data_IF_956290505527
#
_entry.id   IF_956290505527
#
_cell.length_a   1.000
_cell.length_b   1.000
_cell.length_c   1.000
_cell.angle_alpha   90.00
_cell.angle_beta   90.00
_cell.angle_gamma   90.00
#
_symmetry.space_group_name_H-M   'P 1'
#
loop_
_entity.id
_entity.type
_entity.pdbx_description
1 polymer ?
#
# COMPACT_ATOMS: atom_id res chain seq x y z
N UNK A 1 0.29 -66.05 -51.35
CA UNK A 1 0.44 -64.30 -51.63
C UNK A 1 0.93 -63.62 -50.32
N UNK A 2 2.27 -62.93 -50.31
CA UNK A 2 2.53 -62.44 -49.29
C UNK A 2 2.17 -62.89 -47.64
N UNK A 3 3.52 -63.38 -47.43
CA UNK A 3 4.48 -62.60 -46.15
C UNK A 3 4.60 -62.69 -45.04
N UNK A 4 4.97 -63.53 -44.06
CA UNK A 4 6.55 -63.32 -43.76
C UNK A 4 6.37 -62.13 -42.94
N UNK A 5 6.21 -62.09 -41.33
CA UNK A 5 7.72 -62.13 -40.74
C UNK A 5 7.36 -61.95 -39.21
N UNK A 6 7.99 -62.94 -38.65
CA UNK A 6 8.87 -63.14 -37.02
C UNK A 6 9.24 -62.19 -36.28
N UNK A 7 8.84 -61.75 -35.30
CA UNK A 7 10.36 -60.66 -34.27
C UNK A 7 9.54 -60.71 -33.27
N UNK A 8 10.27 -61.83 -32.42
CA UNK A 8 11.60 -61.55 -31.17
C UNK A 8 11.06 -60.92 -29.64
N UNK A 9 11.66 -61.85 -28.52
CA UNK A 9 11.65 -61.45 -27.51
C UNK A 9 12.59 -60.15 -26.65
N UNK A 10 12.25 -59.25 -26.55
CA UNK A 10 12.78 -58.28 -25.71
C UNK A 10 12.81 -58.29 -24.69
N UNK A 11 13.63 -58.27 -23.85
CA UNK A 11 13.59 -58.38 -22.43
C UNK A 11 13.78 -56.96 -21.86
N UNK A 12 12.69 -55.92 -21.15
CA UNK A 12 12.78 -55.16 -20.37
C UNK A 12 13.20 -55.37 -19.24
N UNK A 13 14.85 -54.27 -19.40
CA UNK A 13 15.75 -54.08 -18.05
C UNK A 13 14.92 -53.87 -16.67
N UNK A 14 14.20 -54.52 -16.10
CA UNK A 14 14.36 -53.34 -14.84
C UNK A 14 15.20 -53.10 -14.33
N UNK A 15 15.65 -51.72 -14.94
CA UNK A 15 16.85 -50.72 -13.95
C UNK A 15 16.64 -50.63 -12.57
N UNK A 16 17.30 -50.14 -11.80
CA UNK A 16 17.02 -49.71 -10.66
C UNK A 16 16.58 -48.15 -10.69
N UNK A 17 15.32 -47.71 -10.42
CA UNK A 17 14.85 -46.32 -10.19
C UNK A 17 15.93 -45.98 -8.99
N UNK A 18 17.07 -44.84 -9.62
CA UNK A 18 17.97 -44.53 -8.53
C UNK A 18 16.66 -43.61 -7.86
N UNK A 19 16.58 -43.89 -6.75
CA UNK A 19 15.87 -42.67 -5.39
C UNK A 19 16.43 -41.62 -6.15
N UNK A 20 15.71 -40.59 -6.30
CA UNK A 20 15.63 -39.13 -6.84
C UNK A 20 16.24 -38.51 -5.64
N UNK A 21 17.66 -38.05 -5.06
CA UNK A 21 17.78 -37.57 -4.21
C UNK A 21 17.22 -36.40 -3.43
N UNK A 22 15.83 -36.94 -2.76
CA UNK A 22 14.91 -36.40 -2.01
C UNK A 22 15.84 -35.56 -0.83
N UNK A 23 16.00 -34.36 -1.44
CA UNK A 23 16.56 -33.32 -0.52
C UNK A 23 15.38 -33.10 0.77
N UNK A 24 16.07 -33.69 2.48
CA UNK A 24 15.14 -33.87 3.49
C UNK A 24 15.61 -32.33 3.88
N UNK A 25 15.08 -31.22 3.53
CA UNK A 25 15.23 -30.17 4.24
C UNK A 25 15.48 -29.92 5.11
N UNK A 26 15.37 -31.16 6.62
CA UNK A 26 15.39 -31.24 7.70
C UNK A 26 16.54 -31.85 7.83
N UNK A 27 17.39 -32.27 7.16
CA UNK A 27 19.03 -32.53 7.64
C UNK A 27 19.68 -31.48 7.40
N UNK A 28 19.18 -30.44 6.46
CA UNK A 28 20.07 -29.09 6.45
C UNK A 28 20.26 -28.73 8.26
N UNK A 29 21.27 -27.36 8.34
CA UNK A 29 21.70 -27.03 9.56
C UNK A 29 20.55 -26.04 9.94
N UNK A 30 20.59 -25.71 11.27
CA UNK A 30 19.40 -24.57 11.55
C UNK A 30 19.78 -23.54 10.86
N UNK A 31 21.14 -23.37 10.72
CA UNK A 31 21.62 -22.12 10.33
C UNK A 31 21.26 -21.73 8.72
N UNK A 32 21.23 -22.87 8.05
CA UNK A 32 21.09 -23.15 6.24
C UNK A 32 19.35 -22.93 6.35
N UNK A 33 18.80 -22.85 7.35
CA UNK A 33 17.08 -22.75 7.18
C UNK A 33 17.06 -21.61 7.54
N UNK A 34 17.45 -21.08 8.71
CA UNK A 34 17.15 -19.54 8.68
C UNK A 34 17.65 -18.47 7.75
N UNK A 35 18.77 -19.15 7.04
CA UNK A 35 19.10 -18.10 5.90
C UNK A 35 18.42 -18.21 4.96
N UNK A 36 17.73 -19.16 4.68
CA UNK A 36 16.29 -19.79 3.77
C UNK A 36 15.13 -18.71 3.65
N UNK A 37 14.91 -18.91 5.32
CA UNK A 37 13.22 -18.45 5.68
C UNK A 37 13.66 -16.85 5.79
N UNK A 38 15.01 -16.55 5.99
CA UNK A 38 15.54 -14.74 5.91
C UNK A 38 15.36 -14.11 4.11
N UNK A 39 14.76 -14.91 2.76
CA UNK A 39 14.65 -14.49 1.98
C UNK A 39 13.31 -15.08 1.55
N UNK A 40 12.75 -15.09 2.64
CA UNK A 40 10.92 -15.56 2.05
C UNK A 40 9.89 -14.09 2.52
N UNK A 41 9.00 -14.06 2.67
CA UNK A 41 8.05 -13.18 3.70
C UNK A 41 7.71 -13.94 5.68
N UNK A 42 7.76 -12.83 5.89
CA UNK A 42 7.50 -12.92 7.48
C UNK A 42 6.04 -13.76 7.59
N UNK A 43 4.97 -14.03 6.96
CA UNK A 43 4.16 -14.50 6.31
C UNK A 43 4.34 -16.40 6.02
N UNK A 44 5.75 -16.62 5.34
CA UNK A 44 5.86 -17.45 4.63
C UNK A 44 6.45 -18.69 6.41
N UNK A 45 7.79 -17.84 6.51
CA UNK A 45 8.71 -17.86 7.29
C UNK A 45 7.98 -18.53 8.72
N UNK A 46 6.30 -17.35 9.16
CA UNK A 46 5.25 -18.46 9.91
C UNK A 46 4.71 -19.19 9.71
N UNK A 47 4.38 -19.78 8.22
CA UNK A 47 3.74 -20.97 7.70
C UNK A 47 5.13 -22.42 7.70
N UNK A 48 5.90 -22.04 7.43
CA UNK A 48 6.79 -22.91 7.65
C UNK A 48 7.77 -23.06 8.97
N UNK A 49 7.71 -22.61 9.87
CA UNK A 49 7.29 -23.04 11.51
C UNK A 49 6.82 -24.16 12.01
N UNK A 50 5.45 -24.37 10.87
CA UNK A 50 4.66 -24.98 11.22
C UNK A 50 5.24 -26.72 10.69
N UNK A 51 6.53 -26.83 9.92
CA UNK A 51 6.52 -27.91 9.10
C UNK A 51 7.16 -28.92 10.25
N UNK A 52 7.99 -28.99 10.86
CA UNK A 52 9.15 -29.29 11.52
C UNK A 52 9.40 -28.11 13.09
N UNK A 53 10.39 -29.17 13.66
CA UNK A 53 10.69 -28.18 15.42
C UNK A 53 12.11 -27.78 14.97
N UNK A 54 13.28 -28.15 13.51
CA UNK A 54 13.98 -27.61 13.18
C UNK A 54 13.35 -26.00 12.43
N UNK A 55 12.61 -26.23 11.39
CA UNK A 55 12.03 -24.85 10.83
C UNK A 55 11.70 -24.43 11.74
N UNK A 56 10.70 -24.61 12.72
CA UNK A 56 9.86 -23.55 14.15
C UNK A 56 11.34 -22.85 14.57
N UNK A 57 11.82 -23.70 15.02
CA UNK A 57 13.42 -22.57 15.54
C UNK A 57 14.22 -22.14 14.99
N UNK A 58 14.22 -22.23 13.77
CA UNK A 58 14.73 -21.78 12.34
C UNK A 58 14.09 -20.02 12.18
N UNK A 59 12.84 -20.23 12.22
CA UNK A 59 11.48 -19.43 11.75
C UNK A 59 11.49 -18.33 12.85
N UNK A 60 11.74 -18.60 14.18
CA UNK A 60 11.74 -17.89 15.45
C UNK A 60 13.03 -17.14 15.76
N UNK A 61 14.26 -17.51 15.18
CA UNK A 61 15.35 -16.62 15.59
C UNK A 61 15.41 -15.49 15.19
N UNK A 62 15.64 -14.80 15.77
CA UNK A 62 16.02 -13.26 15.72
C UNK A 62 16.77 -12.89 14.40
N UNK A 63 17.56 -13.39 13.71
CA UNK A 63 18.57 -13.53 12.71
C UNK A 63 17.83 -13.28 11.31
N UNK A 64 15.95 -14.27 11.34
CA UNK A 64 15.53 -14.64 10.19
C UNK A 64 14.33 -12.94 10.85
N UNK A 65 14.17 -12.59 11.64
CA UNK A 65 13.66 -11.52 11.97
C UNK A 65 14.10 -9.97 11.49
N UNK A 66 15.23 -9.98 11.59
CA UNK A 66 16.51 -8.59 11.43
C UNK A 66 16.45 -8.53 10.05
N UNK A 67 15.67 -9.01 9.18
CA UNK A 67 16.22 -9.36 7.35
C UNK A 67 14.58 -8.55 7.28
N UNK A 68 13.62 -9.19 8.40
CA UNK A 68 12.03 -8.43 7.65
C UNK A 68 11.98 -7.00 8.59
N UNK A 69 12.89 -6.70 9.31
CA UNK A 69 12.88 -5.29 9.66
C UNK A 69 13.47 -4.02 9.10
N UNK A 70 12.94 -3.03 8.57
CA UNK A 70 13.45 -2.24 7.80
C UNK A 70 15.16 -1.45 8.52
N UNK A 71 16.18 -1.36 6.71
CA UNK A 71 17.35 -1.64 7.63
C UNK A 71 17.73 0.25 9.06
N UNK A 72 16.29 1.54 8.45
CA UNK A 72 16.56 2.24 9.09
C UNK A 72 15.49 2.40 10.58
N UNK A 73 14.98 1.04 10.51
CA UNK A 73 14.07 1.19 11.78
C UNK A 73 14.82 1.59 13.21
N UNK A 74 16.44 1.55 12.87
CA UNK A 74 16.63 1.99 14.67
C UNK A 74 17.19 3.94 14.74
N UNK A 75 16.82 4.01 13.40
CA UNK A 75 16.39 5.77 13.65
C UNK A 75 14.51 5.98 14.03
N UNK A 76 13.96 4.97 13.96
CA UNK A 76 12.55 5.26 14.23
C UNK A 76 12.40 5.02 15.59
N UNK A 77 12.60 3.77 15.93
CA UNK A 77 12.52 3.25 17.12
C UNK A 77 13.84 3.02 18.29
N UNK A 78 13.86 3.87 19.40
CA UNK A 78 15.36 3.60 20.31
C UNK A 78 15.04 1.93 20.24
N UNK A 79 16.23 1.29 20.81
CA UNK A 79 16.31 -0.31 20.61
C UNK A 79 15.83 -1.05 21.60
N UNK A 80 14.49 -1.82 21.54
CA UNK A 80 13.94 -1.89 23.03
C UNK A 80 14.62 -3.85 22.88
N UNK A 81 14.90 -4.06 24.44
CA UNK A 81 15.04 -5.61 24.76
C UNK A 81 14.22 -6.91 24.30
N UNK A 82 13.18 -6.68 23.44
CA UNK A 82 12.65 -7.40 22.67
C UNK A 82 13.29 -7.91 22.00
N UNK A 83 12.73 -9.47 21.48
CA UNK A 83 13.32 -9.92 20.19
C UNK A 83 12.75 -9.00 18.97
N UNK A 84 13.30 -9.90 17.78
CA UNK A 84 12.92 -8.66 16.67
C UNK A 84 11.77 -9.05 15.95
N UNK A 85 11.23 -10.57 16.03
CA UNK A 85 10.12 -10.62 16.02
C UNK A 85 8.81 -9.88 17.06
N UNK A 86 9.34 -9.22 18.22
CA UNK A 86 8.63 -9.03 19.46
C UNK A 86 8.15 -7.88 18.15
N UNK A 87 9.47 -6.89 18.47
CA UNK A 87 9.32 -5.48 17.86
C UNK A 87 8.93 -5.45 16.36
N UNK A 88 9.19 -6.27 15.49
CA UNK A 88 8.28 -6.48 13.90
C UNK A 88 6.80 -6.17 13.92
N UNK A 89 6.27 -7.60 15.66
CA UNK A 89 4.73 -7.51 15.59
C UNK A 89 4.42 -6.01 15.94
N UNK A 90 4.72 -5.15 17.13
CA UNK A 90 4.73 -4.46 17.11
C UNK A 90 4.26 -3.30 16.33
N UNK A 91 5.39 -3.07 15.71
CA UNK A 91 5.55 -1.86 14.49
C UNK A 91 4.32 -2.47 13.30
N UNK A 92 3.62 -3.78 13.39
CA UNK A 92 2.46 -3.79 12.86
C UNK A 92 1.05 -3.63 13.14
N UNK A 93 1.04 -3.52 14.44
CA UNK A 93 0.07 -3.43 15.34
C UNK A 93 -0.46 -1.93 16.02
N UNK A 94 1.31 -0.97 16.36
CA UNK A 94 1.39 0.08 16.55
C UNK A 94 1.34 1.13 15.82
N UNK A 95 1.12 1.74 15.04
CA UNK A 95 1.79 2.84 14.31
C UNK A 95 2.21 3.87 15.06
N UNK A 96 3.83 3.83 14.44
CA UNK A 96 4.85 4.96 15.32
C UNK A 96 4.07 5.98 14.34
N UNK A 97 4.33 7.26 15.01
CA UNK A 97 4.22 8.79 14.88
C UNK A 97 6.03 9.41 14.47
N UNK A 98 5.89 9.36 13.60
CA UNK A 98 7.27 10.72 12.69
C UNK A 98 7.40 11.52 12.38
N UNK A 99 8.40 12.49 12.11
CA UNK A 99 8.31 14.30 11.74
C UNK A 99 7.70 14.96 12.62
N UNK A 100 7.66 14.89 13.83
CA UNK A 100 7.23 15.49 14.46
C UNK A 100 5.79 15.68 14.66
N UNK A 101 4.84 13.93 14.55
CA UNK A 101 3.75 13.62 14.18
C UNK A 101 3.20 14.22 13.33
N UNK A 102 3.91 14.38 12.52
CA UNK A 102 2.69 14.77 11.02
C UNK A 102 2.89 13.56 10.12
N UNK A 103 3.55 12.52 10.43
CA UNK A 103 3.48 11.58 9.65
C UNK A 103 3.13 10.01 10.48
N UNK A 104 2.57 8.89 10.12
CA UNK A 104 2.60 7.45 11.06
C UNK A 104 3.13 6.54 10.06
N UNK A 105 3.95 6.00 10.78
CA UNK A 105 4.51 4.61 10.12
C UNK A 105 4.07 3.05 10.78
N UNK A 106 4.45 2.11 9.60
CA UNK A 106 3.92 0.86 10.39
C UNK A 106 4.42 -0.28 9.21
N UNK A 107 4.41 -1.37 9.49
CA UNK A 107 4.61 -2.67 8.52
C UNK A 107 3.30 -3.52 8.20
N UNK A 108 3.44 -3.90 6.99
CA UNK A 108 2.67 -4.53 6.66
C UNK A 108 2.63 -5.98 7.47
N UNK A 109 1.78 -6.69 7.65
CA UNK A 109 2.24 -7.86 8.43
C UNK A 109 2.63 -8.83 7.88
N UNK A 110 2.40 -9.38 6.76
CA UNK A 110 2.50 -10.29 5.82
C UNK A 110 3.77 -10.59 4.95
N UNK A 111 4.44 -9.43 4.57
CA UNK A 111 5.06 -8.82 3.36
C UNK A 111 6.18 -7.65 3.72
N UNK A 112 6.20 -7.51 5.02
CA UNK A 112 7.61 -6.30 5.31
C UNK A 112 7.34 -5.25 4.88
N UNK A 113 6.53 -4.58 4.11
CA UNK A 113 6.45 -3.49 3.60
C UNK A 113 6.00 -2.26 4.05
N UNK A 114 6.73 -1.47 3.91
CA UNK A 114 6.62 -0.22 4.66
C UNK A 114 5.07 0.48 4.23
N UNK A 115 3.96 0.91 5.57
CA UNK A 115 2.98 1.59 5.09
C UNK A 115 3.13 3.22 5.93
N UNK A 116 2.60 3.87 4.88
CA UNK A 116 2.59 5.45 5.79
C UNK A 116 1.11 5.74 5.74
N UNK A 117 0.79 6.74 6.50
CA UNK A 117 0.05 7.72 6.35
C UNK A 117 0.58 9.48 7.01
N UNK A 118 0.10 10.52 5.96
CA UNK A 118 -0.05 11.56 5.91
C UNK A 118 -0.86 11.94 6.81
N UNK A 119 -0.52 13.16 7.95
CA UNK A 119 -1.39 13.39 8.75
C UNK A 119 -2.04 14.76 8.07
N UNK A 120 -3.28 15.31 8.13
CA UNK A 120 -4.05 16.50 7.58
C UNK A 120 -3.17 17.50 7.74
N UNK A 121 -2.43 18.08 8.82
CA UNK A 121 -1.37 18.94 8.74
C UNK A 121 -0.12 19.07 7.74
N UNK A 122 0.06 17.63 7.43
CA UNK A 122 1.12 17.46 6.52
C UNK A 122 0.69 17.05 4.98
N UNK A 123 -0.69 17.12 4.83
CA UNK A 123 -1.37 17.92 3.15
C UNK A 123 -1.48 19.52 3.60
N UNK A 124 -1.24 19.69 2.15
CA UNK A 124 -1.59 21.14 1.38
C UNK A 124 -2.93 20.74 1.50
N UNK A 125 -3.96 21.79 2.15
CA UNK A 125 -4.94 22.11 1.71
C UNK A 125 -5.60 23.34 1.71
N UNK A 126 -5.87 23.55 0.26
CA UNK A 126 -6.19 24.79 0.04
C UNK A 126 -7.20 26.06 1.23
N UNK A 127 -6.71 27.28 1.73
CA UNK A 127 -7.23 27.55 2.67
C UNK A 127 -6.98 27.03 3.98
N UNK A 128 -6.68 25.79 3.45
CA UNK A 128 -6.79 25.20 4.97
C UNK A 128 -6.36 25.64 6.60
N UNK A 129 -5.66 27.21 6.80
CA UNK A 129 -5.43 27.91 7.47
C UNK A 129 -6.67 29.11 7.64
N UNK A 130 -7.33 29.40 7.11
CA UNK A 130 -8.52 30.11 6.54
C UNK A 130 -9.64 29.78 7.65
N UNK A 131 -9.95 29.90 9.12
CA UNK A 131 -10.62 29.53 10.24
C UNK A 131 -12.27 29.72 9.78
N UNK A 132 -12.98 30.38 8.48
CA UNK A 132 -14.14 30.54 7.77
C UNK A 132 -14.34 29.36 7.55
N UNK A 133 -13.31 28.21 6.53
CA UNK A 133 -13.39 27.48 5.72
C UNK A 133 -13.17 26.13 6.35
N UNK A 134 -12.07 26.12 7.08
CA UNK A 134 -11.18 24.92 7.49
C UNK A 134 -10.90 25.28 9.45
N UNK A 135 -11.47 24.34 10.17
CA UNK A 135 -11.14 24.24 11.74
C UNK A 135 -9.82 23.14 11.74
N UNK A 136 -8.75 23.16 12.86
CA UNK A 136 -7.95 22.13 12.87
C UNK A 136 -8.76 21.96 14.59
N UNK A 137 -9.02 20.60 14.05
CA UNK A 137 -9.70 20.04 15.79
C UNK A 137 -8.90 19.00 16.00
N UNK A 138 -8.95 18.24 17.33
CA UNK A 138 -8.28 17.56 18.17
C UNK A 138 -9.17 16.78 18.44
N UNK A 139 -9.22 15.33 18.37
CA UNK A 139 -10.55 14.19 18.51
C UNK A 139 -10.13 13.36 19.27
N UNK A 140 -10.39 12.89 19.88
CA UNK A 140 -9.35 11.04 20.73
C UNK A 140 -9.04 9.92 19.92
N UNK A 141 -10.48 10.06 18.70
CA UNK A 141 -10.33 8.75 17.72
C UNK A 141 -9.17 8.97 16.87
N UNK A 142 -8.55 10.02 17.07
CA UNK A 142 -7.34 10.36 15.52
C UNK A 142 -6.32 9.66 16.39
N UNK A 143 -5.36 9.34 14.89
CA UNK A 143 -3.89 8.92 15.08
C UNK A 143 -2.96 9.95 15.23
N UNK A 144 -3.64 11.35 14.74
CA UNK A 144 -2.72 12.49 14.75
C UNK A 144 -3.44 13.43 15.94
N UNK A 145 -2.51 13.78 16.61
CA UNK A 145 -2.88 15.54 17.50
C UNK A 145 -4.05 16.15 17.13
N UNK A 146 -3.92 16.64 15.79
CA UNK A 146 -5.28 17.57 15.09
C UNK A 146 -5.15 17.28 13.50
N UNK A 147 -6.38 17.30 13.19
CA UNK A 147 -7.08 16.91 11.93
C UNK A 147 -7.76 18.06 11.78
N UNK A 148 -8.22 18.16 10.05
CA UNK A 148 -8.73 19.58 9.40
C UNK A 148 -10.35 18.70 9.27
N UNK A 149 -11.12 19.66 9.98
CA UNK A 149 -12.74 19.97 9.73
C UNK A 149 -13.16 20.89 9.10
N UNK A 150 -13.63 20.35 7.97
CA UNK A 150 -14.31 21.47 6.70
C UNK A 150 -15.50 21.75 7.05
N UNK A 151 -15.39 23.27 7.40
CA UNK A 151 -16.92 23.93 7.92
C UNK A 151 -16.92 24.47 6.50
N UNK A 152 -17.00 25.05 5.48
CA UNK A 152 -17.77 24.97 4.06
C UNK A 152 -16.90 25.72 2.78
N UNK A 153 -16.89 25.26 2.00
CA UNK A 153 -16.01 25.87 0.75
C UNK A 153 -16.76 25.49 -0.45
N UNK A 154 -16.67 25.97 -1.63
CA UNK A 154 -16.72 25.87 -2.78
C UNK A 154 -15.87 25.05 -3.99
N UNK A 155 -14.64 25.45 -3.24
CA UNK A 155 -13.51 24.84 -4.00
C UNK A 155 -12.75 24.22 -2.61
N UNK A 156 -12.89 22.76 -3.30
CA UNK A 156 -11.90 21.83 -2.45
C UNK A 156 -11.16 20.78 -3.02
N UNK A 157 -9.32 21.66 -2.47
CA UNK A 157 -8.44 20.60 -3.01
C UNK A 157 -7.81 19.92 -1.83
N UNK A 158 -7.30 18.99 -1.99
CA UNK A 158 -6.47 18.32 -0.78
C UNK A 158 -5.37 17.22 -1.58
N UNK A 159 -3.57 17.99 -1.33
CA UNK A 159 -2.92 17.28 -1.58
C UNK A 159 -1.68 16.97 -1.08
N UNK A 160 -1.47 15.51 -0.83
CA UNK A 160 -0.13 14.81 -0.20
C UNK A 160 0.55 14.52 -1.10
N UNK A 161 2.16 14.81 -0.67
CA UNK A 161 3.40 14.32 -1.17
C UNK A 161 3.78 13.18 -0.29
N UNK A 162 4.67 12.61 -0.90
CA UNK A 162 5.94 11.76 0.03
C UNK A 162 6.81 11.45 -0.99
N UNK A 163 7.57 11.48 -0.64
CA UNK A 163 9.00 10.93 -1.33
C UNK A 163 8.83 9.41 -1.22
N UNK A 164 9.30 8.40 -2.46
CA UNK A 164 9.16 7.62 -3.06
C UNK A 164 10.41 6.44 -2.40
N UNK A 165 11.77 7.03 -1.72
CA UNK A 165 12.64 6.81 -1.08
C UNK A 165 11.97 6.44 0.14
N UNK A 166 10.93 7.10 0.88
CA UNK A 166 10.28 6.55 1.73
C UNK A 166 9.84 4.83 1.90
N UNK A 167 9.08 4.73 0.63
CA UNK A 167 8.73 3.30 0.57
C UNK A 167 8.83 2.34 0.33
N UNK A 168 9.14 1.39 0.18
CA UNK A 168 9.53 -0.06 -0.24
C UNK A 168 9.52 -0.24 -1.61
N UNK A 169 10.82 -0.15 -2.26
CA UNK A 169 10.82 -0.86 -3.49
C UNK A 169 10.41 -1.70 -4.30
N UNK A 170 10.48 -1.78 -5.60
CA UNK A 170 9.24 -3.29 -6.27
C UNK A 170 8.12 -3.72 -5.20
N UNK A 171 7.39 -2.75 -5.09
CA UNK A 171 6.26 -2.45 -4.18
C UNK A 171 5.13 -1.78 -5.17
N UNK A 172 4.23 -2.38 -4.83
CA UNK A 172 2.64 -2.10 -5.62
C UNK A 172 2.16 -1.75 -4.51
N UNK A 173 1.68 0.06 -4.46
CA UNK A 173 0.62 0.88 -3.71
C UNK A 173 -0.58 1.21 -3.75
N UNK A 174 -1.16 1.25 -2.89
CA UNK A 174 -2.84 2.31 -2.77
C UNK A 174 -2.79 3.36 -2.28
N UNK A 175 -3.26 4.45 -2.53
CA UNK A 175 -3.21 5.30 -1.78
C UNK A 175 -4.81 6.35 -1.04
N UNK A 176 -5.06 6.03 0.00
CA UNK A 176 -6.54 6.50 0.45
C UNK A 176 -6.67 7.37 1.30
N UNK A 177 -7.96 8.08 1.17
CA UNK A 177 -8.42 9.21 1.71
C UNK A 177 -9.01 8.73 3.21
N UNK A 178 -8.62 9.27 4.01
CA UNK A 178 -8.96 8.21 5.27
C UNK A 178 -9.96 9.93 6.18
N UNK A 179 -10.64 9.71 6.13
CA UNK A 179 -12.05 10.48 6.67
C UNK A 179 -13.25 10.59 7.68
N UNK A 180 -14.35 11.50 7.73
CA UNK A 180 -15.51 10.93 8.76
C UNK A 180 -16.19 11.71 9.03
N UNK A 181 -17.79 11.93 8.44
CA UNK A 181 -18.93 12.73 8.86
C UNK A 181 -18.72 13.60 9.83
N UNK A 182 -18.93 15.46 10.21
CA UNK A 182 -19.01 15.54 11.76
C UNK A 182 -20.10 15.07 11.95
N UNK A 183 -20.61 15.20 13.40
CA UNK A 183 -22.06 15.06 14.03
C UNK A 183 -23.00 16.11 13.56
N UNK A 184 -23.15 17.13 12.58
CA UNK A 184 -24.06 17.84 12.26
C UNK A 184 -24.06 17.17 10.74
N UNK A 185 -23.34 16.20 10.31
CA UNK A 185 -23.36 15.43 8.74
C UNK A 185 -22.77 16.22 7.71
N UNK A 186 -22.22 15.54 6.69
CA UNK A 186 -21.60 16.07 5.84
C UNK A 186 -22.90 16.43 4.92
N UNK A 187 -22.33 17.69 4.37
CA UNK A 187 -23.39 18.73 3.34
C UNK A 187 -22.78 19.03 1.62
N UNK A 188 -23.08 19.06 0.61
CA UNK A 188 -23.07 18.95 -0.49
C UNK A 188 -21.91 17.68 -1.36
N UNK A 189 -21.87 16.86 -1.11
CA UNK A 189 -21.43 15.80 -1.58
C UNK A 189 -22.59 14.35 -2.51
N UNK A 190 -23.49 14.81 -2.11
CA UNK A 190 -24.74 13.65 -2.02
C UNK A 190 -24.87 13.57 -4.04
N UNK A 191 -24.39 14.82 -4.72
CA UNK A 191 -24.07 13.98 -6.03
C UNK A 191 -23.14 14.70 -6.34
N UNK A 192 -21.70 14.93 -6.29
CA UNK A 192 -20.94 15.67 -6.81
C UNK A 192 -19.77 14.43 -6.37
N UNK A 193 -18.86 14.16 -7.27
CA UNK A 193 -17.94 13.24 -7.66
C UNK A 193 -16.65 14.33 -7.25
N UNK A 194 -15.85 13.95 -6.61
CA UNK A 194 -14.25 14.44 -6.80
C UNK A 194 -13.55 13.56 -7.47
N UNK A 195 -12.48 14.23 -8.22
CA UNK A 195 -11.19 14.12 -9.18
C UNK A 195 -10.46 13.41 -8.22
N UNK A 196 -9.99 12.37 -7.59
CA UNK A 196 -8.59 11.28 -7.12
C UNK A 196 -7.64 11.44 -8.36
N UNK A 197 -6.85 11.75 -8.05
CA UNK A 197 -5.20 11.23 -8.32
C UNK A 197 -4.25 10.64 -7.89
N UNK A 198 -3.59 10.21 -8.58
CA UNK A 198 -2.10 9.46 -7.96
C UNK A 198 -0.99 9.34 -8.61
N UNK A 199 0.30 10.22 -8.49
CA UNK A 199 1.02 9.91 -9.79
C UNK A 199 2.38 10.86 -9.30
N UNK A 200 3.35 10.87 -10.01
CA UNK A 200 4.57 11.12 -9.57
C UNK A 200 4.80 12.94 -10.23
N UNK A 201 5.25 13.85 -9.29
CA UNK A 201 4.74 15.02 -8.97
C UNK A 201 5.99 15.47 -10.64
N UNK A 202 5.10 16.15 -11.74
CA UNK A 202 5.25 17.05 -12.89
C UNK A 202 4.98 15.48 -13.59
N UNK A 203 4.49 14.42 -13.54
CA UNK A 203 4.23 13.48 -14.54
C UNK A 203 2.83 13.70 -14.57
N UNK A 204 1.33 13.38 -15.28
CA UNK A 204 -0.13 13.04 -15.20
C UNK A 204 -0.38 11.84 -14.82
N UNK A 205 -0.58 12.00 -13.70
CA UNK A 205 -0.77 10.90 -12.47
C UNK A 205 -2.18 9.97 -12.97
N UNK A 206 -2.56 9.18 -12.66
CA UNK A 206 -3.81 8.40 -12.45
C UNK A 206 -4.64 9.00 -12.34
N UNK A 207 -5.42 9.38 -12.98
CA UNK A 207 -7.12 9.97 -12.22
C UNK A 207 -8.00 9.38 -12.31
N UNK A 208 -9.28 9.96 -11.21
CA UNK A 208 -10.09 8.73 -11.35
C UNK A 208 -11.73 9.60 -10.74
N UNK A 209 -12.53 8.84 -10.56
CA UNK A 209 -13.57 9.56 -10.07
C UNK A 209 -14.44 8.77 -8.90
N UNK A 210 -13.96 9.24 -7.68
CA UNK A 210 -15.08 8.82 -6.52
C UNK A 210 -15.76 9.61 -5.60
N UNK A 211 -16.74 9.28 -4.89
CA UNK A 211 -17.45 9.79 -4.16
C UNK A 211 -17.14 10.17 -2.50
N UNK A 212 -17.33 10.63 -2.20
CA UNK A 212 -17.09 11.25 -0.43
C UNK A 212 -18.23 11.13 0.26
N UNK A 213 -19.84 10.43 -0.12
CA UNK A 213 -20.87 10.26 1.10
C UNK A 213 -20.82 8.95 0.73
N UNK A 214 -21.13 8.27 2.08
CA UNK A 214 -21.37 7.12 2.10
C UNK A 214 -23.05 6.73 2.24
N UNK A 215 -23.74 7.34 1.96
CA UNK A 215 -25.39 7.50 2.56
C UNK A 215 -25.54 7.21 0.95
N UNK A 216 -25.42 7.75 -0.11
CA UNK A 216 -25.66 6.84 -0.98
C UNK A 216 -26.44 5.28 -1.52
N UNK A 217 -25.05 4.78 -0.81
CA UNK A 217 -25.33 3.36 -0.41
C UNK A 217 -26.59 2.84 0.00
N UNK A 218 -27.30 3.25 0.88
CA UNK A 218 -27.79 3.20 1.28
C UNK A 218 -29.83 3.45 1.05
N UNK A 219 -29.45 5.00 0.27
CA UNK A 219 -30.75 5.56 -0.58
C UNK A 219 -30.86 4.80 -1.99
N UNK A 220 -29.67 4.00 -2.34
CA UNK A 220 -30.20 3.15 -3.42
C UNK A 220 -30.53 1.64 -3.18
N UNK A 221 -30.87 1.11 -1.83
CA UNK A 221 -31.17 0.09 -1.70
C UNK A 221 -32.84 0.16 -1.80
N UNK A 222 -33.36 1.12 -1.52
CA UNK A 222 -35.17 1.46 -1.46
C UNK A 222 -35.39 2.15 -2.01
N UNK A 223 -36.59 1.62 -2.78
CA UNK A 223 -36.97 2.50 -3.99
C UNK A 223 -37.95 3.28 -3.16
N UNK A 224 -37.81 4.65 -2.96
CA UNK A 224 -38.64 5.72 -2.40
C UNK A 224 -39.88 5.41 -3.68
N UNK A 225 -40.64 3.74 -3.07
CA UNK A 225 -42.24 4.16 -3.22
C UNK A 225 -42.82 5.74 -3.29
N UNK A 226 -43.25 6.49 -3.80
CA UNK A 226 -43.96 7.75 -3.91
C UNK A 226 -45.05 7.49 -2.63
N UNK A 227 -45.03 7.88 -1.11
CA UNK A 227 -46.06 7.68 -0.52
C UNK A 227 -47.23 9.10 -0.81
N UNK A 228 -48.08 8.62 -1.57
CA UNK A 228 -49.80 9.26 -1.62
C UNK A 228 -49.71 10.76 -2.10
N UNK A 229 -49.04 11.55 -2.48
CA UNK A 229 -50.38 12.88 -3.22
C UNK A 229 -51.49 12.61 -3.86
N UNK A 230 -52.63 13.09 -3.61
CA UNK A 230 -53.83 12.38 -3.56
C UNK A 230 -54.31 12.48 -4.95
N UNK A 231 -55.16 12.07 -5.89
CA UNK A 231 -55.78 11.93 -7.08
C UNK A 231 -55.80 13.25 -7.31
N UNK A 232 -56.19 13.16 -9.06
CA UNK A 232 -55.80 14.50 -10.28
C UNK A 232 -55.08 14.74 -10.50
N UNK A 233 -53.86 14.04 -11.47
CA UNK A 233 -54.01 14.86 -12.77
C UNK A 233 -53.20 13.65 -13.73
N UNK A 234 -53.69 13.01 -14.53
CA UNK A 234 -53.00 11.93 -15.47
C UNK A 234 -52.87 12.60 -16.63
N UNK A 235 -51.79 12.43 -17.11
CA UNK A 235 -51.03 12.96 -18.52
C UNK A 235 -49.99 14.34 -18.29
N UNK A 236 -48.52 14.02 -18.09
CA UNK A 236 -47.68 14.39 -18.74
C UNK A 236 -46.40 14.23 -18.28
N UNK A 237 -46.04 12.99 -17.82
CA UNK A 237 -45.03 12.33 -17.45
C UNK A 237 -44.17 11.32 -18.59
N UNK A 238 -43.95 11.91 -19.76
CA UNK A 238 -42.77 12.05 -20.98
C UNK A 238 -41.37 12.23 -19.87
N UNK A 239 -40.53 11.24 -20.06
CA UNK A 239 -38.75 11.55 -20.34
C UNK A 239 -38.41 12.28 -19.25
N UNK A 240 -37.92 11.91 -17.92
CA UNK A 240 -36.59 11.65 -17.30
C UNK A 240 -36.23 10.31 -16.77
N UNK A 241 -35.95 9.90 -17.38
CA UNK A 241 -35.52 8.09 -16.95
C UNK A 241 -33.97 9.18 -16.55
N UNK A 242 -33.46 9.64 -15.31
CA UNK A 242 -32.24 9.76 -14.69
C UNK A 242 -31.75 8.18 -15.47
N UNK A 243 -30.68 8.38 -15.83
CA UNK A 243 -29.75 7.11 -16.54
C UNK A 243 -29.14 6.34 -14.88
N UNK A 244 -29.70 5.53 -14.33
CA UNK A 244 -28.96 5.03 -13.49
C UNK A 244 -27.66 4.69 -14.24
N UNK A 245 -26.18 5.13 -13.53
CA UNK A 245 -24.96 4.64 -14.39
C UNK A 245 -24.91 3.18 -13.97
N UNK A 246 -25.01 2.27 -15.05
CA UNK A 246 -24.85 1.04 -14.85
C UNK A 246 -23.45 0.61 -14.37
N UNK A 247 -23.77 -0.10 -13.52
CA UNK A 247 -22.09 -0.45 -12.78
C UNK A 247 -21.35 0.47 -11.92
N UNK A 248 -21.21 1.01 -11.05
CA UNK A 248 -20.54 1.13 -10.53
C UNK A 248 -19.77 0.37 -9.65
N UNK A 249 -18.74 0.32 -9.75
CA UNK A 249 -18.02 -0.40 -9.07
C UNK A 249 -17.92 -0.42 -7.31
N UNK A 250 -18.02 -1.52 -6.48
CA UNK A 250 -18.29 -1.00 -5.32
C UNK A 250 -16.89 -0.30 -4.54
N UNK A 251 -15.70 -0.08 -5.50
CA UNK A 251 -14.57 0.53 -4.60
C UNK A 251 -14.69 2.16 -5.09
N UNK A 252 -15.96 2.86 -5.90
CA UNK A 252 -16.05 4.49 -5.99
C UNK A 252 -16.59 5.40 -4.62
N UNK A 253 -16.72 4.31 -3.84
CA UNK A 253 -18.07 4.63 -2.38
C UNK A 253 -16.98 4.27 -1.48
N UNK A 254 -16.99 5.22 -0.04
CA UNK A 254 -16.14 4.94 0.62
C UNK A 254 -16.66 4.09 1.94
N UNK A 255 -15.65 3.34 2.44
CA UNK A 255 -15.54 2.04 2.87
C UNK A 255 -15.99 2.45 4.59
N UNK A 256 -16.26 1.66 5.21
CA UNK A 256 -16.12 2.13 6.78
C UNK A 256 -14.80 0.61 7.16
N UNK A 257 -14.10 1.50 8.07
CA UNK A 257 -12.79 0.93 8.59
C UNK A 257 -13.29 0.71 10.32
N UNK A 258 -12.26 -0.67 10.37
CA UNK A 258 -12.64 -1.20 11.88
C UNK A 258 -12.60 -0.10 12.59
N UNK A 259 -11.85 0.93 12.38
CA UNK A 259 -11.64 1.82 13.91
C UNK A 259 -12.55 3.03 13.49
N UNK A 260 -13.80 2.52 12.33
CA UNK A 260 -15.03 3.90 12.70
C UNK A 260 -14.53 5.13 11.18
N UNK A 261 -13.43 4.98 10.99
CA UNK A 261 -13.06 6.38 9.87
C UNK A 261 -13.94 5.59 8.42
N UNK A 262 -14.07 6.68 7.51
CA UNK A 262 -14.22 6.15 6.18
C UNK A 262 -13.19 5.94 5.34
N UNK A 263 -12.55 4.88 4.44
CA UNK A 263 -11.62 5.26 3.84
C UNK A 263 -12.20 5.07 2.40
N UNK A 264 -11.67 6.24 1.25
CA UNK A 264 -11.78 6.04 -0.12
C UNK A 264 -10.24 5.82 -0.77
N UNK A 265 -10.33 5.12 -2.05
CA UNK A 265 -9.14 4.67 -2.56
C UNK A 265 -9.30 5.91 -3.91
N UNK A 266 -8.01 6.82 -3.53
CA UNK A 266 -7.47 7.45 -4.53
C UNK A 266 -7.07 7.37 -5.94
N UNK A 267 -6.08 5.86 -5.50
CA UNK A 267 -5.32 5.39 -6.70
C UNK A 267 -4.06 4.19 -6.31
N UNK A 268 -3.76 4.18 -7.67
CA UNK A 268 -2.54 2.92 -7.57
C UNK A 268 -1.42 3.73 -7.72
N UNK A 269 -0.50 3.12 -7.82
CA UNK A 269 1.28 3.10 -7.78
C UNK A 269 2.09 2.39 -7.31
N UNK A 270 2.99 2.26 -8.36
CA UNK A 270 4.33 1.08 -8.50
C UNK A 270 5.16 1.80 -8.34
N UNK A 271 6.19 1.49 -7.22
CA UNK A 271 7.32 1.96 -6.82
C UNK A 271 8.69 0.86 -7.04
N UNK A 272 9.35 1.50 -8.50
CA UNK A 272 10.72 0.69 -8.93
C UNK A 272 11.75 0.97 -7.98
N UNK A 273 11.95 2.04 -7.06
CA UNK A 273 12.93 1.74 -6.07
C UNK A 273 14.24 2.54 -6.78
N UNK A 274 13.81 3.59 -7.92
CA UNK A 274 15.17 4.07 -8.52
C UNK A 274 15.17 5.68 -8.48
N UNK A 275 14.26 6.21 -8.12
CA UNK A 275 14.13 7.77 -7.84
C UNK A 275 14.15 8.41 -6.73
N UNK A 276 14.53 9.55 -6.66
CA UNK A 276 14.36 10.80 -5.79
C UNK A 276 13.10 11.26 -5.48
N UNK A 277 12.49 10.78 -6.60
CA UNK A 277 10.88 11.47 -6.89
C UNK A 277 10.28 11.49 -6.10
N UNK A 278 8.66 13.20 -6.03
CA UNK A 278 7.82 12.84 -4.60
C UNK A 278 6.52 12.15 -5.44
N UNK A 279 6.15 11.22 -4.65
CA UNK A 279 4.74 10.87 -5.24
C UNK A 279 3.62 11.81 -4.94
N UNK A 280 2.75 12.40 -5.69
CA UNK A 280 1.60 13.44 -5.96
C UNK A 280 0.37 12.28 -5.41
N UNK A 281 -0.35 12.51 -4.26
CA UNK A 281 -1.80 12.69 -4.23
C UNK A 281 -2.69 13.27 -3.87
N UNK A 282 -3.86 13.27 -4.72
CA UNK A 282 -4.64 14.62 -4.75
C UNK A 282 -6.72 14.14 -4.89
N UNK A 283 -7.11 15.38 -4.15
CA UNK A 283 -8.95 15.05 -4.09
C UNK A 283 -9.17 16.38 -4.66
N UNK A 284 -9.72 16.27 -5.58
CA UNK A 284 -10.24 18.05 -5.87
C UNK A 284 -11.44 17.48 -6.78
N UNK A 285 -11.97 18.92 -6.10
CA UNK A 285 -13.33 19.44 -6.64
C UNK A 285 -13.57 20.61 -6.75
N UNK A 286 -13.22 20.92 -7.69
CA UNK A 286 -13.07 22.49 -8.17
C UNK A 286 -13.77 23.12 -9.35
N UNK A 287 -14.45 22.25 -9.90
CA UNK A 287 -15.31 22.44 -11.02
C UNK A 287 -16.91 22.91 -10.98
N UNK A 288 -16.99 22.48 -9.79
CA UNK A 288 -18.55 22.34 -9.38
C UNK A 288 -19.00 23.47 -8.78
N UNK A 289 -18.22 24.35 -7.64
CA UNK A 289 -18.17 25.38 -7.47
C UNK A 289 -19.62 25.66 -6.29
N UNK A 290 -20.25 24.52 -6.15
CA UNK A 290 -21.45 24.02 -4.94
C UNK A 290 -20.58 24.01 -3.29
N UNK A 291 -21.30 24.82 -2.31
CA UNK A 291 -20.35 25.09 -0.84
C UNK A 291 -21.00 23.45 -0.46
N UNK A 292 -19.91 23.06 0.17
CA UNK A 292 -19.85 21.61 0.63
C UNK A 292 -19.00 21.51 2.19
N UNK A 293 -19.43 20.98 3.24
CA UNK A 293 -19.00 20.89 4.35
C UNK A 293 -18.84 20.03 5.35
N UNK A 294 -18.51 20.04 7.23
CA UNK A 294 -18.70 19.05 7.51
C UNK A 294 -18.70 17.34 7.04
N UNK A 295 -16.76 17.56 7.00
CA UNK A 295 -16.10 16.13 6.81
C UNK A 295 -15.10 16.96 7.48
N UNK A 296 -14.42 15.41 8.52
CA UNK A 296 -13.28 15.63 8.89
C UNK A 296 -12.07 14.73 8.23
N UNK A 297 -10.66 15.31 8.37
CA UNK A 297 -9.66 14.64 7.32
C UNK A 297 -8.99 14.09 8.05
N UNK A 298 -8.86 12.94 8.41
CA UNK A 298 -6.96 12.52 9.38
C UNK A 298 -6.24 12.82 8.60
N UNK A 299 -6.55 12.41 6.93
CA UNK A 299 -4.91 11.78 6.45
C UNK A 299 -5.42 11.32 4.79
N UNK A 300 -3.86 11.23 4.27
CA UNK A 300 -4.01 10.43 3.16
C UNK A 300 -3.21 9.06 3.59
N UNK A 301 -3.49 7.73 3.52
CA UNK A 301 -2.73 6.42 3.83
C UNK A 301 -2.14 5.79 2.25
N UNK A 302 -1.42 5.30 2.75
CA UNK A 302 -0.32 4.58 1.63
C UNK A 302 -0.11 3.16 2.18
N UNK A 303 -0.60 2.59 1.50
CA UNK A 303 -0.20 1.31 1.61
C UNK A 303 -0.21 0.39 0.73
N UNK A 304 0.76 -0.94 0.69
CA UNK A 304 1.03 -2.14 -0.42
C UNK A 304 -0.48 -2.77 -0.83
N UNK A 305 -0.33 -2.90 -1.61
CA UNK A 305 -1.71 -3.83 -2.88
C UNK A 305 -0.87 -5.10 -2.63
N UNK A 306 -1.65 -6.34 -2.05
CA UNK A 306 -1.01 -7.50 -2.35
C UNK A 306 -1.59 -8.52 -3.06
N UNK A 307 -2.13 -7.48 -3.60
CA UNK A 307 -2.50 -8.20 -5.16
C UNK A 307 -1.34 -8.45 -6.44
N UNK A 308 -0.88 -9.51 -5.89
CA UNK A 308 0.64 -10.13 -6.69
C UNK A 308 0.95 -11.38 -6.37
N UNK A 309 0.30 -12.00 -5.69
CA UNK A 309 0.02 -13.13 -5.52
C UNK A 309 -0.69 -14.39 -6.32
N UNK A 310 -0.96 -14.57 -7.45
CA UNK A 310 -1.32 -15.22 -8.63
C UNK A 310 -1.03 -14.41 -10.17
N UNK A 311 -0.36 -14.95 -10.71
CA UNK A 311 0.19 -15.47 -11.94
C UNK A 311 1.13 -14.55 -13.42
N UNK A 312 1.99 -14.35 -13.28
CA UNK A 312 2.94 -14.15 -14.27
C UNK A 312 3.66 -13.27 -14.48
N UNK A 313 4.75 -13.36 -15.21
CA UNK A 313 5.94 -13.09 -15.50
C UNK A 313 6.03 -11.30 -15.09
N UNK A 314 6.80 -11.00 -13.77
CA UNK A 314 7.72 -9.94 -13.51
C UNK A 314 8.78 -9.86 -14.73
N UNK A 315 9.93 -8.71 -15.18
CA UNK A 315 10.85 -9.81 -15.73
C UNK A 315 11.87 -9.32 -14.79
N UNK A 316 12.70 -10.24 -14.93
CA UNK A 316 13.81 -10.55 -14.39
C UNK A 316 14.58 -9.21 -14.62
N UNK A 317 15.06 -8.40 -13.45
CA UNK A 317 16.12 -7.44 -13.49
C UNK A 317 17.20 -8.25 -13.70
N UNK A 318 17.89 -8.03 -15.21
CA UNK A 318 19.34 -8.00 -15.06
C UNK A 318 20.16 -7.18 -14.42
N UNK A 319 20.82 -7.17 -14.04
CA UNK A 319 21.66 -6.39 -13.29
C UNK A 319 22.11 -6.65 -11.89
N UNK A 320 22.75 -7.78 -11.37
CA UNK A 320 23.34 -7.85 -10.32
C UNK A 320 24.10 -6.68 -9.97
N UNK A 321 24.23 -5.81 -9.48
CA UNK A 321 25.19 -4.93 -8.62
C UNK A 321 25.78 -4.96 -7.70
N UNK A 322 26.39 -6.53 -7.89
CA UNK A 322 27.63 -7.49 -6.96
C UNK A 322 28.86 -6.20 -6.60
N UNK A 323 29.08 -5.43 -6.25
CA UNK A 323 29.93 -4.81 -5.75
C UNK A 323 30.44 -5.52 -4.01
N UNK A 324 31.05 -6.37 -4.06
CA UNK A 324 31.49 -6.73 -2.37
C UNK A 324 33.36 -5.65 -2.63
N UNK A 325 32.81 -5.29 -2.01
CA UNK A 325 34.25 -4.92 -1.33
C UNK A 325 35.03 -5.59 -1.03
N UNK A 326 36.15 -6.19 -1.58
CA UNK A 326 37.29 -7.05 -0.98
C UNK A 326 38.86 -6.12 -0.78
N UNK A 327 39.17 -5.92 0.00
CA UNK A 327 40.15 -5.78 0.83
C UNK A 327 41.10 -6.33 -0.19
N UNK A 328 42.81 -5.54 -0.39
CA UNK A 328 43.69 -5.98 -0.73
C UNK A 328 44.44 -4.94 -0.89
N UNK A 329 45.75 -4.16 0.23
CA UNK A 329 46.73 -3.47 0.08
C UNK A 329 47.99 -3.95 -0.39
N UNK A 330 48.53 -2.58 -0.42
CA UNK A 330 49.90 -2.55 -1.24
C UNK A 330 50.12 -3.20 -2.56
N UNK A 331 51.29 -2.36 -3.63
CA UNK A 331 52.75 -1.74 -3.08
C UNK A 331 52.88 -0.75 -4.27
N UNK A 332 53.32 0.50 -3.69
CA UNK A 332 54.57 0.72 -4.36
C UNK A 332 54.97 1.42 -5.75
N UNK A 333 55.04 2.60 -6.10
CA UNK A 333 56.31 3.20 -6.86
C UNK A 333 56.05 3.99 -8.40
N UNK A 334 57.01 5.03 -8.13
CA UNK A 334 57.13 5.98 -9.04
C UNK A 334 56.54 6.57 -10.40
N UNK A 335 56.26 7.90 -10.30
CA UNK A 335 56.39 8.20 -11.08
C UNK A 335 57.38 10.09 -10.65
N UNK A 336 58.79 9.66 -11.55
CA UNK A 336 59.59 10.58 -12.15
C UNK A 336 58.74 11.60 -13.05
N UNK A 337 58.99 12.82 -12.94
CA UNK A 337 59.75 13.76 -14.16
C UNK A 337 59.15 15.32 -13.66
N UNK A 338 60.51 15.79 -14.61
CA UNK A 338 61.60 17.20 -13.35
C UNK A 338 61.06 18.16 -14.64
N UNK A 339 60.93 19.51 -13.82
CA UNK A 339 61.37 20.48 -14.24
C UNK A 339 60.16 21.36 -15.25
N UNK A 340 59.78 22.85 -15.37
CA UNK A 340 60.81 24.10 -15.12
C UNK A 340 60.14 24.75 -14.91
N UNK A 341 60.12 26.29 -13.76
CA UNK A 341 60.34 27.15 -13.40
C UNK A 341 61.25 27.91 -14.24
N UNK A 342 60.73 29.33 -14.62
CA UNK A 342 60.21 30.46 -13.89
C UNK A 342 58.86 30.84 -14.16
#
# INVERSE_FOLDING_TARGET
>A
MKSEVSEIEGGGRGGPSLPSPLLDLNALPQDCIAAILSFTTPRDACRLSAVSTVFKSAAESDAVWECFLPSDYRAIIPSSLASKKALYLSLCDNPVLIDGGRKSFSLERGSDKKCYMLSARDLFIVWGDTPTYWRWISIPESRFEEVAELISVCWLEIRGRISISMLSPMTHYKAYLVFKATTSGAYGFDLQSVEASVGLVGTEGQKRTVYLDSERRRRGRFPIAPRGIGLFNRSRFFGLQASVPTTASDDQYPKVRVDGWLEIELGEFFNEGCTDEELEMSVLEIKGGHWKGGLVIQGIEIRPNLCGGSENNAPVPSDLCLNTGILSGQDSKNQDFSASLP
#
